data_IF_965457789067
#
_entry.id   IF_965457789067
#
_cell.length_a   1.000
_cell.length_b   1.000
_cell.length_c   1.000
_cell.angle_alpha   90.00
_cell.angle_beta   90.00
_cell.angle_gamma   90.00
#
_symmetry.space_group_name_H-M   'P 1'
#
loop_
_entity.id
_entity.type
_entity.pdbx_description
1 polymer ?
#
# COMPACT_ATOMS: atom_id res chain seq x y z
N UNK A 1 -21.59 -63.44 -50.30
CA UNK A 1 -21.23 -62.75 -50.17
C UNK A 1 -19.87 -62.91 -50.55
N UNK A 2 -19.72 -62.54 -51.94
CA UNK A 2 -18.64 -62.28 -52.16
C UNK A 2 -17.47 -60.73 -51.39
N UNK A 3 -15.77 -60.97 -51.42
CA UNK A 3 -15.00 -60.15 -51.07
C UNK A 3 -15.10 -58.57 -51.51
N UNK A 4 -15.37 -58.93 -52.87
CA UNK A 4 -15.32 -57.41 -53.41
C UNK A 4 -17.05 -56.77 -52.61
N UNK A 5 -17.91 -57.02 -52.23
CA UNK A 5 -19.20 -56.98 -51.28
C UNK A 5 -19.04 -56.64 -49.83
N UNK A 6 -18.03 -57.63 -49.46
CA UNK A 6 -17.68 -56.87 -48.09
C UNK A 6 -16.72 -55.72 -48.00
N UNK A 7 -15.64 -55.54 -49.34
CA UNK A 7 -15.04 -54.35 -49.05
C UNK A 7 -15.64 -53.05 -49.79
N UNK A 8 -17.44 -53.34 -50.75
CA UNK A 8 -17.80 -52.26 -50.67
C UNK A 8 -18.78 -51.60 -49.37
N UNK A 9 -19.13 -52.73 -48.30
CA UNK A 9 -19.48 -52.71 -47.46
C UNK A 9 -18.79 -51.72 -46.40
N UNK A 10 -17.40 -52.02 -46.14
CA UNK A 10 -16.38 -51.54 -44.88
C UNK A 10 -16.01 -49.84 -45.44
N UNK A 11 -16.02 -49.62 -46.76
CA UNK A 11 -15.96 -48.34 -47.43
C UNK A 11 -17.17 -47.72 -47.43
N UNK A 12 -18.62 -48.05 -47.31
CA UNK A 12 -19.72 -47.25 -47.03
C UNK A 12 -20.03 -46.92 -45.64
N UNK A 13 -19.16 -47.96 -44.22
CA UNK A 13 -18.85 -47.77 -42.93
C UNK A 13 -18.14 -46.45 -43.01
N UNK A 14 -16.77 -46.65 -43.04
CA UNK A 14 -15.75 -45.27 -43.10
C UNK A 14 -16.50 -44.04 -43.57
N UNK A 15 -17.24 -44.17 -45.02
CA UNK A 15 -17.38 -42.96 -45.37
C UNK A 15 -18.69 -42.49 -44.34
N UNK A 16 -19.81 -43.21 -43.84
CA UNK A 16 -20.31 -42.63 -42.58
C UNK A 16 -19.83 -42.37 -41.38
N UNK A 17 -19.13 -42.98 -41.21
CA UNK A 17 -17.98 -42.32 -39.65
C UNK A 17 -17.44 -41.19 -39.71
N UNK A 18 -16.79 -41.10 -41.59
CA UNK A 18 -16.26 -39.24 -42.00
C UNK A 18 -17.17 -38.73 -41.92
N UNK A 19 -18.49 -38.77 -42.19
CA UNK A 19 -19.91 -38.13 -42.44
C UNK A 19 -20.19 -37.43 -41.01
N UNK A 20 -20.29 -38.54 -40.14
CA UNK A 20 -20.42 -38.29 -39.11
C UNK A 20 -19.85 -37.18 -37.77
N UNK A 21 -18.24 -38.02 -37.86
CA UNK A 21 -17.28 -36.85 -37.89
C UNK A 21 -17.28 -35.93 -38.20
N UNK A 22 -17.62 -35.15 -39.12
CA UNK A 22 -17.58 -34.08 -39.50
C UNK A 22 -18.93 -33.36 -39.30
N UNK A 23 -20.31 -33.71 -39.19
CA UNK A 23 -21.27 -33.14 -38.76
C UNK A 23 -20.78 -32.74 -36.56
N UNK A 24 -20.47 -33.36 -36.43
CA UNK A 24 -20.17 -33.29 -34.81
C UNK A 24 -19.06 -31.98 -35.03
N UNK A 25 -18.02 -32.40 -35.65
CA UNK A 25 -17.46 -30.79 -35.70
C UNK A 25 -17.70 -29.45 -36.58
N UNK A 26 -18.96 -29.68 -37.18
CA UNK A 26 -20.17 -28.67 -37.38
C UNK A 26 -21.09 -28.14 -36.52
N UNK A 27 -21.27 -28.78 -35.73
CA UNK A 27 -22.45 -28.98 -34.17
C UNK A 27 -20.94 -27.91 -33.35
N UNK A 28 -20.06 -28.27 -33.02
CA UNK A 28 -19.25 -27.97 -32.30
C UNK A 28 -18.22 -26.21 -32.79
N UNK A 29 -18.39 -26.09 -34.06
CA UNK A 29 -18.39 -24.53 -34.59
C UNK A 29 -19.42 -23.78 -34.60
N UNK A 30 -20.73 -24.37 -34.86
CA UNK A 30 -21.92 -23.61 -34.17
C UNK A 30 -21.75 -23.65 -32.98
N UNK A 31 -21.74 -24.13 -31.98
CA UNK A 31 -21.69 -23.79 -30.29
C UNK A 31 -20.64 -22.76 -29.95
N UNK A 32 -19.33 -22.63 -30.69
CA UNK A 32 -18.81 -21.61 -30.30
C UNK A 32 -19.36 -20.66 -31.17
N UNK A 33 -19.77 -20.48 -31.87
CA UNK A 33 -20.34 -19.33 -32.96
C UNK A 33 -21.35 -18.61 -32.12
N UNK A 34 -22.33 -19.41 -31.15
CA UNK A 34 -23.28 -19.33 -30.28
C UNK A 34 -22.91 -18.91 -29.45
N UNK A 35 -21.63 -18.94 -28.75
CA UNK A 35 -20.97 -18.78 -27.46
C UNK A 35 -20.30 -17.02 -27.78
N UNK A 36 -19.51 -16.97 -29.05
CA UNK A 36 -19.42 -15.97 -29.09
C UNK A 36 -20.37 -14.75 -29.19
N UNK A 37 -21.59 -15.15 -29.67
CA UNK A 37 -22.85 -14.02 -29.93
C UNK A 37 -23.23 -13.74 -28.39
N UNK A 38 -23.23 -14.92 -27.88
CA UNK A 38 -23.27 -14.29 -26.47
C UNK A 38 -22.81 -13.41 -25.69
N UNK A 39 -21.19 -13.66 -25.70
CA UNK A 39 -20.41 -13.04 -25.04
C UNK A 39 -20.51 -11.24 -26.07
N UNK A 40 -20.41 -10.78 -27.22
CA UNK A 40 -20.49 -10.01 -27.63
C UNK A 40 -22.25 -9.32 -26.59
N UNK A 41 -22.94 -9.94 -26.62
CA UNK A 41 -24.54 -9.81 -26.18
C UNK A 41 -23.76 -9.05 -24.52
N UNK A 42 -22.89 -10.13 -24.02
CA UNK A 42 -22.88 -9.34 -22.82
C UNK A 42 -22.02 -8.30 -22.29
N UNK A 43 -21.22 -8.33 -23.19
CA UNK A 43 -20.19 -6.89 -23.60
C UNK A 43 -21.15 -5.70 -23.64
N UNK A 44 -22.22 -5.77 -24.46
CA UNK A 44 -23.26 -4.69 -24.40
C UNK A 44 -23.62 -3.70 -23.08
N UNK A 45 -23.71 -5.07 -21.83
CA UNK A 45 -24.31 -4.22 -20.72
C UNK A 45 -23.11 -4.37 -19.59
N UNK A 46 -22.55 -3.04 -19.27
CA UNK A 46 -21.52 -2.67 -18.89
C UNK A 46 -21.48 -2.75 -17.55
N UNK A 47 -21.20 -3.13 -16.96
CA UNK A 47 -21.35 -3.49 -14.97
C UNK A 47 -20.02 -3.00 -14.37
N UNK A 48 -20.48 -2.60 -12.89
CA UNK A 48 -19.39 -2.35 -12.10
C UNK A 48 -18.63 -3.97 -11.53
N UNK A 49 -17.36 -3.69 -11.82
CA UNK A 49 -16.56 -5.00 -11.39
C UNK A 49 -16.54 -5.18 -10.21
N UNK A 50 -16.69 -3.70 -9.35
CA UNK A 50 -16.84 -4.48 -7.68
C UNK A 50 -17.55 -2.84 -6.74
N UNK A 51 -18.46 -3.88 -5.87
CA UNK A 51 -18.94 -2.40 -5.12
C UNK A 51 -17.91 -1.30 -4.55
N UNK A 52 -18.18 -0.27 -5.00
CA UNK A 52 -17.52 0.96 -4.57
C UNK A 52 -18.82 2.45 -4.94
N UNK A 53 -17.73 3.73 -4.58
CA UNK A 53 -18.82 5.01 -5.26
C UNK A 53 -17.99 5.55 -6.18
N UNK A 54 -19.25 5.75 -7.55
CA UNK A 54 -18.39 6.26 -8.45
C UNK A 54 -18.16 8.08 -7.94
N UNK A 55 -17.10 8.31 -8.57
CA UNK A 55 -16.12 9.76 -8.30
C UNK A 55 -16.73 10.53 -9.39
N UNK A 56 -16.07 10.04 -10.94
CA UNK A 56 -16.46 10.58 -12.24
C UNK A 56 -17.54 9.61 -12.74
N UNK A 57 -17.92 10.58 -13.83
CA UNK A 57 -18.52 10.45 -14.86
C UNK A 57 -18.12 10.96 -16.13
N UNK A 58 -17.85 10.09 -17.27
CA UNK A 58 -16.90 10.18 -18.35
C UNK A 58 -17.44 10.87 -19.36
N UNK A 59 -18.71 9.47 -19.62
CA UNK A 59 -19.57 9.25 -20.63
C UNK A 59 -21.18 9.88 -20.37
N UNK A 60 -21.53 10.29 -21.63
CA UNK A 60 -22.67 10.45 -21.40
C UNK A 60 -23.90 9.55 -22.87
N UNK A 61 -24.92 9.57 -22.36
CA UNK A 61 -25.80 8.34 -23.11
C UNK A 61 -25.71 9.68 -24.47
N UNK A 62 -25.58 8.12 -25.59
CA UNK A 62 -25.60 8.69 -27.15
C UNK A 62 -23.98 8.67 -27.29
N UNK A 63 -22.94 9.02 -26.54
CA UNK A 63 -21.64 9.10 -26.53
C UNK A 63 -21.29 7.62 -27.11
N UNK A 64 -20.01 7.06 -28.24
CA UNK A 64 -19.51 5.36 -28.58
C UNK A 64 -18.59 6.03 -27.14
N UNK A 65 -18.76 4.42 -26.84
CA UNK A 65 -17.47 3.99 -25.67
C UNK A 65 -16.85 2.91 -26.25
N UNK A 66 -15.45 2.90 -26.57
CA UNK A 66 -15.06 1.86 -26.72
C UNK A 66 -13.63 1.29 -25.97
N UNK A 67 -13.45 0.24 -25.69
CA UNK A 67 -12.59 -0.82 -24.75
C UNK A 67 -11.20 0.14 -25.35
N UNK A 68 -10.70 0.38 -26.93
CA UNK A 68 -9.70 0.75 -27.23
C UNK A 68 -9.61 2.14 -28.08
N UNK A 69 -8.39 2.79 -27.75
CA UNK A 69 -7.94 3.96 -27.99
C UNK A 69 -7.77 3.66 -29.54
N UNK A 70 -9.00 4.11 -30.09
CA UNK A 70 -8.99 4.18 -31.25
C UNK A 70 -8.76 6.08 -31.86
N UNK A 71 -7.51 6.30 -31.92
CA UNK A 71 -7.20 7.25 -32.47
C UNK A 71 -7.60 8.53 -33.15
N UNK A 72 -9.27 8.78 -32.69
CA UNK A 72 -9.86 9.77 -33.17
C UNK A 72 -10.40 10.46 -31.68
N UNK A 73 -10.82 11.86 -31.84
CA UNK A 73 -10.57 12.74 -30.70
C UNK A 73 -12.37 12.62 -30.08
N UNK A 74 -13.20 11.47 -30.85
CA UNK A 74 -14.70 11.72 -30.34
C UNK A 74 -14.92 10.17 -29.35
N UNK A 75 -14.00 9.04 -29.64
CA UNK A 75 -14.40 8.19 -28.62
C UNK A 75 -13.56 7.69 -27.42
N UNK A 76 -14.69 7.67 -25.47
CA UNK A 76 -14.01 8.05 -25.01
C UNK A 76 -14.09 6.21 -24.29
N UNK A 77 -13.06 6.45 -23.60
CA UNK A 77 -12.02 4.59 -23.08
C UNK A 77 -12.97 4.03 -21.74
N UNK A 78 -13.81 4.95 -21.43
CA UNK A 78 -14.07 4.65 -19.66
C UNK A 78 -15.70 5.34 -19.86
N UNK A 79 -16.40 5.06 -18.85
CA UNK A 79 -17.90 5.34 -18.54
C UNK A 79 -17.87 6.02 -17.40
N UNK A 80 -17.43 5.95 -16.15
CA UNK A 80 -17.06 6.58 -14.71
C UNK A 80 -15.71 5.68 -13.86
N UNK A 81 -15.23 6.14 -13.26
CA UNK A 81 -14.15 5.85 -12.06
C UNK A 81 -15.22 5.46 -10.97
N UNK A 82 -14.72 4.42 -10.63
CA UNK A 82 -15.29 3.53 -9.23
C UNK A 82 -14.05 3.60 -8.54
N UNK A 83 -14.65 3.58 -7.29
CA UNK A 83 -13.64 3.41 -6.39
C UNK A 83 -14.30 2.90 -4.70
N UNK A 84 -13.21 1.98 -4.33
CA UNK A 84 -13.49 1.08 -3.34
C UNK A 84 -12.84 1.80 -2.12
N UNK A 85 -14.13 2.38 -1.24
CA UNK A 85 -13.81 3.37 0.02
C UNK A 85 -13.58 2.42 0.82
N UNK A 86 -13.64 1.03 0.76
CA UNK A 86 -13.31 0.37 2.10
C UNK A 86 -11.41 -0.18 1.48
N UNK A 87 -11.38 -0.08 0.73
CA UNK A 87 -9.59 -0.15 0.59
C UNK A 87 -8.62 1.03 0.52
N UNK A 88 -8.76 1.90 1.05
CA UNK A 88 -8.41 2.97 0.82
C UNK A 88 -6.98 3.14 1.86
N UNK A 89 -5.93 3.76 1.46
CA UNK A 89 -4.39 3.49 1.93
C UNK A 89 -3.70 4.91 1.58
N UNK A 90 -2.84 4.94 2.71
CA UNK A 90 -1.96 6.26 2.34
C UNK A 90 -0.32 5.79 1.77
N UNK A 91 -0.26 6.85 0.53
CA UNK A 91 0.87 6.62 0.10
C UNK A 91 1.70 7.79 0.52
N UNK A 92 3.17 7.13 0.98
CA UNK A 92 3.93 8.47 1.21
C UNK A 92 5.19 7.63 0.52
N UNK A 93 6.20 8.97 0.12
CA UNK A 93 7.24 9.60 -0.20
C UNK A 93 7.74 9.73 0.70
N UNK A 94 8.96 8.55 1.27
CA UNK A 94 9.97 8.93 2.24
C UNK A 94 11.29 8.61 2.11
N UNK A 95 12.05 9.92 1.97
CA UNK A 95 12.62 10.19 1.83
C UNK A 95 14.33 8.86 2.20
N UNK A 96 15.23 8.70 1.43
CA UNK A 96 15.86 7.71 1.70
C UNK A 96 16.91 7.38 2.36
N UNK A 97 16.96 8.77 3.27
CA UNK A 97 17.91 8.54 4.06
C UNK A 97 17.27 8.37 5.52
N UNK A 98 16.00 8.43 5.84
CA UNK A 98 14.89 8.33 6.18
C UNK A 98 14.20 6.48 6.42
N UNK A 99 14.25 5.77 5.48
CA UNK A 99 13.68 4.47 5.29
C UNK A 99 14.17 3.85 6.00
N UNK A 100 15.48 3.90 6.47
CA UNK A 100 16.04 2.99 7.38
C UNK A 100 15.34 2.61 9.11
N UNK A 101 14.51 3.28 9.28
CA UNK A 101 13.56 3.69 10.55
C UNK A 101 12.24 3.62 10.22
N UNK A 102 11.72 2.99 9.00
CA UNK A 102 10.53 2.85 8.56
C UNK A 102 10.40 0.66 8.60
N UNK A 103 9.68 0.48 9.21
CA UNK A 103 9.49 -1.01 9.48
C UNK A 103 7.76 -1.13 9.06
N UNK A 104 7.54 -2.69 8.65
CA UNK A 104 6.69 -2.86 8.12
C UNK A 104 5.93 -3.47 9.78
N UNK A 105 4.69 -2.80 9.71
CA UNK A 105 3.76 -3.08 10.66
C UNK A 105 4.07 -2.26 12.03
N UNK A 106 4.76 -1.25 11.87
CA UNK A 106 5.07 -0.14 12.64
C UNK A 106 3.46 1.07 13.09
N UNK A 107 3.48 1.32 13.62
CA UNK A 107 2.91 2.54 14.39
C UNK A 107 2.73 3.81 13.82
N UNK A 108 1.71 4.35 13.29
CA UNK A 108 1.56 5.69 12.57
C UNK A 108 0.30 7.10 12.49
N UNK A 109 0.67 7.91 13.23
CA UNK A 109 -0.37 8.76 13.04
C UNK A 109 -0.92 9.40 11.81
N UNK A 110 -1.60 9.46 11.18
CA UNK A 110 -2.18 10.07 10.18
C UNK A 110 -3.04 10.96 10.77
N UNK A 111 -3.12 12.47 9.91
CA UNK A 111 -3.60 13.51 10.41
C UNK A 111 -4.17 14.33 8.75
N UNK A 112 -4.77 14.10 8.57
CA UNK A 112 -5.86 14.66 7.19
C UNK A 112 -5.44 15.83 7.43
N UNK A 113 -4.83 16.81 6.44
CA UNK A 113 -4.92 17.94 6.00
C UNK A 113 -6.52 19.39 6.28
N UNK A 114 -7.29 18.64 5.78
CA UNK A 114 -8.57 18.64 6.48
C UNK A 114 -8.97 18.80 7.84
N UNK A 115 -8.69 17.92 8.75
CA UNK A 115 -8.70 17.91 9.83
C UNK A 115 -7.63 17.99 10.76
N UNK A 116 -6.63 18.42 10.93
CA UNK A 116 -5.20 18.19 11.61
C UNK A 116 -5.34 17.87 12.70
N UNK A 117 -6.10 18.65 13.68
CA UNK A 117 -6.88 18.24 15.20
C UNK A 117 -6.69 16.86 15.13
N UNK A 118 -7.55 15.78 14.61
CA UNK A 118 -8.13 14.30 15.07
C UNK A 118 -7.06 13.17 13.83
N UNK A 119 -5.75 13.17 14.59
CA UNK A 119 -5.00 12.43 13.71
C UNK A 119 -5.73 10.79 14.29
N UNK A 120 -5.86 10.21 13.11
CA UNK A 120 -6.40 8.90 12.85
C UNK A 120 -4.85 7.51 13.06
N UNK A 121 -5.33 6.84 13.45
CA UNK A 121 -4.47 5.87 14.19
C UNK A 121 -4.20 4.27 12.59
N UNK A 122 -2.94 4.50 12.15
CA UNK A 122 -2.41 3.67 11.05
C UNK A 122 -1.37 2.91 11.73
N UNK A 123 -0.96 2.10 10.65
CA UNK A 123 0.01 1.40 10.33
C UNK A 123 0.89 0.86 8.96
N UNK A 124 2.06 0.72 9.08
CA UNK A 124 2.92 0.27 7.67
C UNK A 124 2.95 -0.92 7.11
N UNK A 125 2.00 -1.23 6.22
CA UNK A 125 1.98 -2.45 5.79
C UNK A 125 3.15 -2.85 4.77
N UNK A 126 3.67 -1.84 3.94
CA UNK A 126 5.11 -2.63 3.15
C UNK A 126 5.89 -1.30 2.44
N UNK A 127 7.45 -1.42 2.61
CA UNK A 127 7.48 -0.90 1.58
C UNK A 127 7.73 -1.04 0.39
N UNK A 128 7.69 -0.05 -0.65
CA UNK A 128 7.66 -0.49 -2.20
C UNK A 128 9.40 -0.56 -1.90
N UNK A 129 10.15 -1.93 -2.81
CA UNK A 129 11.44 -1.85 -2.90
C UNK A 129 11.76 -1.09 -4.33
N UNK A 130 11.47 -0.22 -4.84
CA UNK A 130 11.62 1.00 -5.75
C UNK A 130 11.16 2.46 -5.13
N UNK A 131 12.88 2.95 -5.74
CA UNK A 131 13.28 4.35 -5.23
C UNK A 131 12.69 4.74 -6.58
N UNK A 132 12.17 6.36 -6.49
CA UNK A 132 12.24 7.38 -6.87
C UNK A 132 13.18 8.18 -7.43
N UNK A 133 14.46 7.70 -8.39
CA UNK A 133 15.88 7.98 -8.54
C UNK A 133 15.86 9.93 -8.83
N UNK A 134 14.60 10.41 -9.12
CA UNK A 134 14.30 12.40 -9.51
C UNK A 134 14.04 12.67 -8.02
N UNK A 135 13.46 11.81 -6.93
CA UNK A 135 12.90 12.36 -5.74
C UNK A 135 14.21 12.30 -4.78
N UNK A 136 15.14 11.12 -4.77
CA UNK A 136 15.47 10.58 -4.01
C UNK A 136 14.20 10.27 -2.48
N UNK A 137 13.14 9.49 -3.38
CA UNK A 137 12.50 8.84 -2.27
C UNK A 137 11.84 7.56 -2.22
N UNK A 138 11.49 6.62 -1.04
CA UNK A 138 11.08 5.26 -1.17
C UNK A 138 9.34 5.09 -1.17
N UNK A 139 8.96 4.79 -1.52
CA UNK A 139 6.99 4.98 -1.77
C UNK A 139 7.26 3.62 -0.74
N UNK A 140 5.92 4.18 0.71
CA UNK A 140 5.69 3.60 1.87
C UNK A 140 4.35 3.32 1.63
N UNK A 141 3.82 2.27 1.93
CA UNK A 141 2.41 1.96 1.69
C UNK A 141 1.69 1.93 3.56
N UNK A 142 0.83 2.53 3.65
CA UNK A 142 0.15 2.83 4.99
C UNK A 142 -1.18 2.43 5.06
N UNK A 143 -1.61 1.55 5.81
CA UNK A 143 -3.36 1.19 5.83
C UNK A 143 -3.87 1.53 7.21
N UNK A 144 -5.18 2.01 7.06
CA UNK A 144 -5.63 2.80 8.41
C UNK A 144 -6.26 1.81 9.35
N UNK A 145 -6.27 2.08 10.25
CA UNK A 145 -6.65 0.80 11.51
C UNK A 145 -7.99 0.68 11.24
N UNK A 146 -8.89 2.00 11.11
CA UNK A 146 -9.86 2.27 11.17
C UNK A 146 -10.65 3.05 10.02
N UNK A 147 -11.53 2.41 8.99
CA UNK A 147 -11.65 3.95 8.33
C UNK A 147 -12.54 4.45 8.85
N UNK A 148 -12.42 6.42 8.97
CA UNK A 148 -13.47 6.87 9.05
C UNK A 148 -14.21 7.39 7.55
N UNK A 149 -15.53 7.94 7.89
CA UNK A 149 -16.37 8.46 6.78
C UNK A 149 -15.68 9.49 6.04
N UNK A 150 -14.80 10.62 6.98
CA UNK A 150 -14.45 11.69 6.71
C UNK A 150 -12.85 11.86 5.24
N UNK A 151 -12.66 10.10 5.53
CA UNK A 151 -11.30 9.89 4.48
C UNK A 151 -11.89 10.24 3.15
N UNK A 152 -11.33 10.67 2.12
CA UNK A 152 -12.01 10.76 0.48
C UNK A 152 -10.45 10.24 -0.27
N UNK A 153 -10.58 9.50 -1.37
CA UNK A 153 -9.51 9.38 -2.15
C UNK A 153 -8.75 10.92 -2.68
N UNK A 154 -7.41 10.86 -2.36
CA UNK A 154 -6.81 11.88 -2.97
C UNK A 154 -6.83 13.13 -2.33
N UNK A 155 -6.96 12.98 -0.66
CA UNK A 155 -6.61 13.74 0.60
C UNK A 155 -5.15 13.68 0.41
N UNK A 156 -5.16 14.85 0.82
CA UNK A 156 -3.53 15.63 1.46
C UNK A 156 -3.43 14.85 3.09
N UNK A 157 -2.71 14.30 3.43
CA UNK A 157 -2.38 13.71 4.80
C UNK A 157 -1.10 13.92 5.54
N UNK A 158 -0.70 14.39 6.23
CA UNK A 158 0.27 14.43 7.27
C UNK A 158 0.87 13.23 7.99
N UNK A 159 1.80 12.61 7.72
CA UNK A 159 2.05 11.22 8.48
C UNK A 159 3.13 11.10 9.88
N UNK A 160 3.38 11.17 11.07
CA UNK A 160 4.35 10.75 11.78
C UNK A 160 4.51 9.02 12.01
N UNK A 161 5.48 8.85 11.93
CA UNK A 161 5.99 7.34 12.38
C UNK A 161 6.16 7.65 13.85
N UNK A 162 5.52 6.68 14.76
CA UNK A 162 5.60 6.69 15.83
C UNK A 162 6.73 5.56 16.63
N UNK A 163 7.76 5.73 17.22
CA UNK A 163 8.89 5.38 17.21
C UNK A 163 8.27 3.79 18.07
N UNK A 164 8.60 2.65 17.40
CA UNK A 164 8.12 1.13 18.68
C UNK A 164 9.32 1.60 19.84
N UNK A 165 8.47 1.42 21.14
CA UNK A 165 9.06 0.73 22.62
C UNK A 165 10.37 -0.23 22.52
N UNK A 166 10.11 -0.94 21.70
CA UNK A 166 11.48 -2.13 21.56
C UNK A 166 12.57 -1.55 21.08
N UNK A 167 12.27 -0.05 20.62
CA UNK A 167 13.77 0.87 19.98
C UNK A 167 14.35 1.49 21.50
N UNK A 168 13.50 1.51 22.29
CA UNK A 168 14.32 1.97 23.76
C UNK A 168 15.06 1.19 24.06
N UNK A 169 15.18 -0.09 24.40
CA UNK A 169 15.97 -0.94 24.80
C UNK A 169 17.45 -0.88 24.24
N UNK A 170 17.59 -0.73 22.74
CA UNK A 170 18.86 -0.37 22.78
C UNK A 170 19.94 0.46 22.72
N UNK A 171 19.52 2.19 23.74
CA UNK A 171 19.93 2.90 23.96
C UNK A 171 20.03 2.37 25.64
N UNK A 172 20.54 1.83 26.31
CA UNK A 172 20.66 2.30 27.85
C UNK A 172 20.48 3.30 28.40
N UNK A 173 19.09 4.27 28.65
CA UNK A 173 19.11 5.10 28.94
C UNK A 173 19.60 5.06 30.49
N UNK A 174 20.92 5.18 30.96
CA UNK A 174 21.73 5.15 32.32
C UNK A 174 20.74 6.41 32.98
N UNK A 175 20.27 5.95 34.17
CA UNK A 175 19.65 6.82 34.45
C UNK A 175 20.72 7.99 34.62
N UNK A 176 20.35 9.26 34.11
CA UNK A 176 21.03 10.45 34.30
C UNK A 176 20.37 11.20 35.90
N UNK A 177 21.09 11.67 36.61
CA UNK A 177 20.93 12.72 37.38
C UNK A 177 21.04 14.26 37.13
N UNK A 178 20.36 14.83 36.54
CA UNK A 178 19.94 15.99 36.58
C UNK A 178 20.31 16.88 38.22
N UNK A 179 21.34 17.75 38.18
CA UNK A 179 22.22 18.96 38.98
C UNK A 179 21.86 19.96 38.38
N UNK A 180 21.89 20.90 39.03
CA UNK A 180 22.04 22.84 38.85
C UNK A 180 23.33 22.35 38.37
N UNK A 181 23.48 23.49 37.57
CA UNK A 181 25.29 23.87 37.17
C UNK A 181 26.14 24.36 37.92
N UNK A 182 25.47 25.45 39.67
CA UNK A 182 26.67 25.12 40.28
C UNK A 182 26.87 23.86 41.34
N UNK A 183 25.96 22.78 41.50
CA UNK A 183 26.61 22.19 42.10
C UNK A 183 27.73 21.64 41.75
N UNK A 184 28.34 21.68 39.96
CA UNK A 184 29.54 20.94 39.43
C UNK A 184 30.77 22.05 39.56
N UNK A 185 31.76 21.54 40.00
CA UNK A 185 33.16 22.51 40.02
C UNK A 185 33.94 21.59 38.70
N UNK A 186 34.45 22.34 37.90
CA UNK A 186 35.40 21.92 37.11
C UNK A 186 36.98 22.27 37.36
N UNK A 187 37.94 21.57 37.23
CA UNK A 187 38.97 21.87 37.27
C UNK A 187 40.08 21.38 36.43
N UNK A 188 40.31 21.93 35.07
CA UNK A 188 40.98 21.50 33.96
C UNK A 188 39.69 20.17 33.28
N UNK A 189 40.66 19.19 32.92
CA UNK A 189 39.59 18.32 32.24
C UNK A 189 38.71 17.77 33.26
N UNK A 190 38.84 17.41 34.53
CA UNK A 190 37.94 17.14 35.36
C UNK A 190 36.89 17.97 35.96
N UNK A 191 35.45 17.23 36.34
CA UNK A 191 34.64 17.66 36.57
C UNK A 191 34.46 17.04 38.02
N UNK A 192 33.71 17.52 38.90
CA UNK A 192 33.25 17.29 40.19
C UNK A 192 32.22 17.89 40.89
N UNK A 193 31.62 16.73 41.92
CA UNK A 193 30.26 17.28 42.42
C UNK A 193 30.61 16.71 44.14
N UNK A 194 30.40 18.05 44.93
CA UNK A 194 30.37 17.31 46.24
C UNK A 194 29.14 16.84 46.83
N UNK A 195 29.27 15.64 47.15
CA UNK A 195 28.19 15.09 47.67
C UNK A 195 28.21 14.99 49.29
N UNK A 196 27.47 15.06 49.87
CA UNK A 196 26.97 15.43 51.53
C UNK A 196 25.92 13.93 51.83
N UNK A 197 27.14 13.43 52.30
CA UNK A 197 26.59 11.74 52.94
C UNK A 197 25.56 11.51 54.02
N UNK A 198 24.59 10.41 54.31
CA UNK A 198 23.78 10.51 55.29
C UNK A 198 24.30 10.62 56.80
N UNK A 199 25.89 10.73 56.83
CA UNK A 199 26.71 10.83 58.13
C UNK A 199 27.21 12.28 58.17
N UNK A 200 26.87 13.36 57.43
CA UNK A 200 27.18 14.75 57.41
C UNK A 200 28.74 15.37 56.68
N UNK A 201 28.98 13.81 56.30
CA UNK A 201 30.73 14.29 55.49
C UNK A 201 30.49 14.64 54.27
N UNK A 202 31.41 15.20 54.25
CA UNK A 202 31.09 15.86 52.31
C UNK A 202 32.38 15.13 51.63
N UNK A 203 31.98 14.52 50.60
CA UNK A 203 32.48 13.81 49.39
C UNK A 203 32.75 14.26 48.33
N UNK A 204 34.06 14.29 47.67
CA UNK A 204 34.60 14.46 46.60
C UNK A 204 34.36 13.44 45.26
N UNK A 205 33.40 13.46 44.41
CA UNK A 205 33.10 12.44 43.39
C UNK A 205 33.21 13.07 41.91
N UNK A 206 34.00 12.61 41.34
CA UNK A 206 34.30 12.63 39.81
C UNK A 206 32.85 12.38 39.33
N UNK A 207 32.43 13.06 38.00
CA UNK A 207 31.38 13.07 37.62
C UNK A 207 31.45 13.51 35.76
N UNK A 208 31.08 12.82 35.29
CA UNK A 208 30.74 12.99 33.83
C UNK A 208 29.82 13.49 33.19
N UNK A 209 30.00 14.82 32.78
CA UNK A 209 28.57 15.84 32.09
C UNK A 209 28.40 15.33 30.98
N UNK A 210 27.14 15.32 30.86
CA UNK A 210 26.81 15.01 29.23
C UNK A 210 25.96 16.16 29.00
N UNK A 211 24.48 16.59 28.43
CA UNK A 211 23.97 17.67 28.17
C UNK A 211 23.31 18.40 28.88
N UNK A 212 23.12 19.47 28.46
CA UNK A 212 22.54 20.75 29.39
C UNK A 212 21.06 20.97 29.06
N UNK A 213 20.60 20.54 29.99
CA UNK A 213 18.57 21.67 29.61
C UNK A 213 18.93 22.75 30.82
N UNK A 214 18.71 23.73 30.32
CA UNK A 214 18.31 25.25 30.83
C UNK A 214 19.62 25.28 31.74
N UNK A 215 18.98 25.26 33.23
CA UNK A 215 20.04 25.55 34.26
C UNK A 215 20.53 24.40 35.14
N UNK A 216 20.19 23.15 34.12
CA UNK A 216 20.82 21.90 34.68
C UNK A 216 21.75 21.15 33.85
N UNK A 217 22.75 20.14 34.44
CA UNK A 217 23.21 19.74 33.56
C UNK A 217 23.36 18.24 34.31
N UNK A 218 23.22 17.43 33.12
CA UNK A 218 22.99 15.73 32.87
C UNK A 218 24.16 15.10 33.65
#
# INVERSE_FOLDING_TARGET
MTQAEAEAAEAQVDSFDARILAAHEQVRVAEQQVALARTNLDDTIIRAPFSGVAISKDAQPGETVSPVSAGGGFTRTGICTIVDMQSLEIEVDVNEAYINRVRPGQDVSAALDAYPAAPIPARVITTVPTADRQKATVLVRIGFNELDSRILPDMGVKVTFLRDDADRDLGTARPVTLVPKSAIRTEGEHSYAFVVSSAGIVERRAVTTGGTDGDRLE
#
